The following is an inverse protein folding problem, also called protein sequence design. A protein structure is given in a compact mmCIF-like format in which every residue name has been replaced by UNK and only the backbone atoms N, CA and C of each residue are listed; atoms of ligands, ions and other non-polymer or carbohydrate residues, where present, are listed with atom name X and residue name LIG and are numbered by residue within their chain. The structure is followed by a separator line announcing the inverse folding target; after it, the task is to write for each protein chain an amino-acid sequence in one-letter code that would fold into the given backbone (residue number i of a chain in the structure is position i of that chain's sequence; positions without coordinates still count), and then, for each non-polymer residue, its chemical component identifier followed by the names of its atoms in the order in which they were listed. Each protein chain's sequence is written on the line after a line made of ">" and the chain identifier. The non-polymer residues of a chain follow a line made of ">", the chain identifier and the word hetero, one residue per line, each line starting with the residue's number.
data_IF_826691744421
#
_entry.id   IF_826691744421
#
_cell.length_a   1.000
_cell.length_b   1.000
_cell.length_c   1.000
_cell.angle_alpha   90.00
_cell.angle_beta   90.00
_cell.angle_gamma   90.00
#
_symmetry.space_group_name_H-M   'P 1'
#
loop_
_entity.id
_entity.type
_entity.pdbx_description
1 polymer ?
#
# COMPACT_ATOMS: atom_id res chain seq x y z
N UNK A 1 8.87 -1.79 -11.54
CA UNK A 1 7.14 -1.44 -11.90
C UNK A 1 6.89 -0.24 -12.79
N UNK A 2 5.59 -0.26 -13.55
CA UNK A 2 5.32 0.80 -14.27
C UNK A 2 4.07 1.75 -13.57
N UNK A 3 5.02 3.25 -13.31
CA UNK A 3 3.43 3.98 -12.29
C UNK A 3 2.98 4.96 -13.80
N UNK A 4 1.37 5.08 -13.45
CA UNK A 4 0.86 5.65 -13.99
C UNK A 4 0.62 7.12 -13.38
N UNK A 5 1.09 8.40 -14.32
CA UNK A 5 0.90 9.77 -13.33
C UNK A 5 -0.45 9.67 -13.61
N UNK A 6 -0.91 10.56 -12.18
CA UNK A 6 -2.11 10.91 -11.96
C UNK A 6 -2.47 12.84 -11.85
N UNK A 7 -3.52 13.29 -12.19
CA UNK A 7 -3.75 14.28 -12.20
C UNK A 7 -3.46 14.97 -10.35
N UNK A 8 -2.08 16.00 -10.91
CA UNK A 8 -1.86 17.31 -9.55
C UNK A 8 -0.65 15.91 -9.06
N UNK A 9 0.05 15.25 -9.33
CA UNK A 9 1.33 13.87 -9.03
C UNK A 9 2.50 15.13 -9.79
N UNK A 10 3.09 14.99 -8.49
CA UNK A 10 4.66 15.53 -9.07
C UNK A 10 5.74 14.63 -8.64
N UNK A 11 7.20 14.69 -9.89
CA UNK A 11 8.21 13.52 -9.62
C UNK A 11 8.93 12.94 -8.13
N UNK A 12 8.91 14.44 -7.23
CA UNK A 12 8.91 14.52 -6.15
C UNK A 12 8.01 13.28 -4.88
N UNK A 13 6.84 13.51 -4.87
CA UNK A 13 6.07 12.92 -5.03
C UNK A 13 5.80 11.90 -5.05
N UNK A 14 6.13 11.50 -6.45
CA UNK A 14 5.99 9.90 -6.50
C UNK A 14 7.27 9.19 -6.22
N UNK A 15 8.50 10.18 -6.21
CA UNK A 15 9.96 9.24 -5.60
C UNK A 15 9.26 8.91 -4.09
N UNK A 16 8.97 10.13 -3.04
CA UNK A 16 8.28 9.68 -1.93
C UNK A 16 7.42 8.26 -1.97
N UNK A 17 6.44 8.54 -2.55
CA UNK A 17 5.02 7.60 -2.55
C UNK A 17 5.67 6.11 -2.30
N UNK A 18 6.68 6.29 -3.25
CA UNK A 18 7.40 4.78 -3.63
C UNK A 18 8.98 4.34 -2.69
N UNK A 19 9.28 5.47 -1.70
CA UNK A 19 10.58 5.32 -1.14
C UNK A 19 11.92 5.28 -1.73
N UNK A 20 11.77 5.64 -3.25
CA UNK A 20 12.64 5.64 -4.21
C UNK A 20 13.48 6.99 -4.37
N UNK A 21 14.61 7.17 -4.51
CA UNK A 21 15.68 8.52 -4.66
C UNK A 21 15.19 8.66 -6.25
N UNK A 22 14.57 10.17 -5.93
CA UNK A 22 14.83 10.95 -7.46
C UNK A 22 15.23 10.79 -8.69
N UNK A 23 16.49 10.71 -8.40
CA UNK A 23 17.93 10.45 -8.74
C UNK A 23 17.51 9.01 -9.91
N UNK A 24 17.28 8.33 -8.64
CA UNK A 24 17.24 6.35 -9.24
C UNK A 24 15.98 6.39 -10.38
N UNK A 25 14.78 7.08 -10.23
CA UNK A 25 13.47 7.27 -10.78
C UNK A 25 14.19 8.05 -12.44
N UNK A 26 14.90 9.03 -12.02
CA UNK A 26 15.40 9.18 -13.06
C UNK A 26 16.36 8.74 -14.21
N UNK A 27 17.22 7.83 -13.58
CA UNK A 27 18.10 7.42 -14.37
C UNK A 27 17.15 5.65 -15.18
N UNK A 28 16.62 5.76 -14.28
CA UNK A 28 15.74 4.75 -14.73
C UNK A 28 14.34 5.11 -16.21
N UNK A 29 14.18 6.25 -15.88
CA UNK A 29 13.74 6.60 -17.29
C UNK A 29 14.52 8.28 -18.01
N UNK A 30 15.19 7.88 -19.22
CA UNK A 30 16.02 8.50 -19.87
C UNK A 30 14.71 9.81 -20.57
N UNK A 31 15.58 10.93 -20.47
CA UNK A 31 14.23 12.09 -21.37
C UNK A 31 13.25 12.68 -20.45
N UNK A 32 12.69 11.60 -19.43
CA UNK A 32 11.90 12.22 -18.17
C UNK A 32 11.96 13.76 -17.51
N UNK A 33 11.46 14.76 -18.18
CA UNK A 33 11.62 16.19 -17.44
C UNK A 33 10.58 16.16 -15.71
N UNK A 34 11.69 15.98 -15.05
CA UNK A 34 10.80 16.08 -14.16
C UNK A 34 9.96 17.37 -13.19
N UNK A 35 9.75 18.30 -13.88
CA UNK A 35 9.07 19.50 -13.67
C UNK A 35 7.91 19.64 -15.09
N UNK A 36 8.13 18.86 -15.54
CA UNK A 36 7.18 18.66 -16.57
C UNK A 36 6.28 17.10 -16.62
N UNK A 37 5.33 16.90 -15.72
CA UNK A 37 4.64 15.52 -16.30
C UNK A 37 3.10 15.50 -16.64
N UNK A 38 3.20 14.32 -17.76
CA UNK A 38 1.82 14.34 -18.25
C UNK A 38 0.86 13.34 -17.34
N UNK A 39 -0.31 14.00 -17.75
CA UNK A 39 -1.79 12.45 -17.16
C UNK A 39 -1.77 11.62 -18.04
N UNK A 40 -1.89 10.32 -17.15
CA UNK A 40 -1.10 8.64 -17.79
C UNK A 40 -0.01 8.39 -18.24
N UNK A 41 0.94 9.68 -18.00
CA UNK A 41 2.55 9.57 -18.67
C UNK A 41 2.72 8.54 -17.29
N UNK A 42 3.67 7.17 -18.48
CA UNK A 42 3.96 6.00 -17.45
C UNK A 42 5.56 6.15 -17.54
N UNK A 43 5.63 5.88 -15.96
CA UNK A 43 7.05 6.14 -15.00
C UNK A 43 7.84 4.72 -14.70
N UNK A 44 9.02 4.23 -14.98
CA UNK A 44 9.43 3.14 -14.69
C UNK A 44 9.92 3.33 -13.32
N UNK A 45 9.39 2.83 -11.85
CA UNK A 45 9.68 2.92 -10.32
C UNK A 45 10.77 1.14 -10.48
N UNK A 46 11.96 1.98 -10.19
CA UNK A 46 12.90 0.76 -10.18
C UNK A 46 13.14 0.17 -8.33
N UNK A 47 13.41 -1.11 -8.64
CA UNK A 47 13.49 -1.60 -6.78
C UNK A 47 12.00 -2.72 -6.99
N UNK A 48 11.13 -2.42 -7.64
CA UNK A 48 9.97 -2.91 -7.93
C UNK A 48 9.48 -4.19 -8.82
N UNK A 49 9.30 -5.40 -8.44
CA UNK A 49 8.76 -6.51 -9.65
C UNK A 49 7.18 -5.67 -10.39
N UNK A 50 7.19 -6.46 -11.15
CA UNK A 50 5.71 -6.01 -11.92
C UNK A 50 4.79 -6.63 -10.78
N UNK A 51 3.30 -5.98 -10.56
CA UNK A 51 3.03 -6.43 -9.16
C UNK A 51 1.71 -7.74 -10.22
N UNK A 52 1.51 -7.61 -11.37
CA UNK A 52 1.08 -8.70 -12.64
C UNK A 52 1.89 -10.12 -12.59
N UNK A 53 3.03 -10.26 -11.94
CA UNK A 53 3.81 -11.25 -12.06
C UNK A 53 4.15 -11.60 -10.76
N UNK A 54 3.53 -11.12 -9.63
CA UNK A 54 2.53 -11.88 -8.34
C UNK A 54 1.79 -12.11 -8.11
N UNK A 55 1.61 -13.57 -8.02
CA UNK A 55 0.33 -14.28 -7.83
C UNK A 55 -0.38 -13.97 -6.55
N UNK A 56 -0.05 -13.21 -5.83
CA UNK A 56 -0.88 -12.53 -4.97
C UNK A 56 -0.98 -11.16 -5.47
N UNK A 57 -2.90 -11.21 -4.79
CA UNK A 57 -3.36 -9.63 -4.64
C UNK A 57 -4.20 -9.67 -3.34
N UNK A 58 -3.74 -8.14 -2.58
CA UNK A 58 -4.78 -7.67 -1.40
C UNK A 58 -5.66 -6.47 -2.36
N UNK A 59 -7.17 -7.07 -1.75
CA UNK A 59 -8.44 -6.50 -1.97
C UNK A 59 -9.14 -5.94 -0.41
N UNK A 60 -9.14 -4.57 -0.68
CA UNK A 60 -9.38 -3.65 0.59
C UNK A 60 -10.99 -3.23 0.15
N UNK A 61 -11.97 -3.60 1.51
CA UNK A 61 -13.17 -2.99 1.00
C UNK A 61 -13.33 -2.27 2.54
N UNK A 62 -13.43 -0.56 2.38
CA UNK A 62 -13.82 0.33 3.18
C UNK A 62 -14.94 0.48 4.22
N UNK A 63 -16.16 0.18 3.29
CA UNK A 63 -17.42 -0.01 3.77
C UNK A 63 -17.54 -1.43 4.78
N UNK A 64 -17.01 -2.76 4.11
CA UNK A 64 -17.13 -3.84 4.93
C UNK A 64 -16.57 -4.18 5.64
N UNK A 65 -15.32 -3.58 5.59
CA UNK A 65 -14.32 -3.36 6.45
C UNK A 65 -13.32 -4.87 6.32
N UNK A 66 -12.90 -5.15 5.45
CA UNK A 66 -12.39 -6.64 4.93
C UNK A 66 -11.11 -6.24 3.99
N UNK A 67 -9.88 -6.64 4.63
CA UNK A 67 -8.75 -7.33 3.60
C UNK A 67 -8.87 -8.78 3.23
N UNK A 68 -8.88 -9.09 2.19
CA UNK A 68 -9.03 -10.06 0.99
C UNK A 68 -7.59 -10.23 0.54
N UNK A 69 -7.15 -11.87 0.72
CA UNK A 69 -5.89 -11.85 0.16
C UNK A 69 -6.32 -12.87 -1.13
N UNK A 70 -6.28 -12.72 -2.29
CA UNK A 70 -6.10 -13.97 -3.13
C UNK A 70 -4.76 -14.02 -3.96
N UNK A 71 -4.49 -15.66 -3.91
CA UNK A 71 -3.31 -16.13 -4.85
C UNK A 71 -4.31 -16.72 -6.05
N UNK A 72 -3.61 -16.69 -7.42
CA UNK A 72 -4.15 -16.82 -8.59
C UNK A 72 -5.48 -16.88 -8.83
N UNK A 73 -5.83 -15.33 -8.39
CA UNK A 73 -7.63 -15.00 -8.19
C UNK A 73 -8.78 -16.21 -7.21
N UNK A 74 -7.74 -16.89 -6.43
CA UNK A 74 -8.62 -17.62 -5.74
C UNK A 74 -8.60 -16.95 -4.10
N UNK A 75 -9.56 -16.90 -3.38
CA UNK A 75 -9.32 -16.32 -2.35
C UNK A 75 -8.95 -17.19 -1.16
N UNK A 76 -7.76 -17.13 -0.52
CA UNK A 76 -7.08 -17.77 0.66
C UNK A 76 -7.41 -17.11 1.61
N UNK A 77 -7.57 -15.59 2.30
CA UNK A 77 -7.58 -15.11 3.53
C UNK A 77 -8.60 -14.32 3.54
N UNK A 78 -9.22 -14.30 4.79
CA UNK A 78 -9.89 -12.81 4.80
C UNK A 78 -9.69 -12.71 6.28
N UNK A 79 -9.62 -11.28 6.26
CA UNK A 79 -9.13 -10.18 7.62
C UNK A 79 -10.09 -9.52 7.76
N UNK A 80 -10.53 -9.02 9.08
CA UNK A 80 -11.28 -7.95 9.49
C UNK A 80 -10.50 -6.83 9.55
N UNK A 81 -10.67 -5.72 9.18
CA UNK A 81 -9.56 -4.21 9.34
C UNK A 81 -10.48 -2.86 10.31
N UNK A 82 -9.40 -2.07 10.57
CA UNK A 82 -10.03 -1.25 11.04
C UNK A 82 -9.59 -0.25 9.58
N UNK A 83 -10.52 0.89 9.70
CA UNK A 83 -10.09 1.98 8.09
C UNK A 83 -9.97 3.41 8.72
N UNK A 84 -9.82 4.31 7.67
CA UNK A 84 -9.90 5.36 8.10
C UNK A 84 -11.00 6.08 8.73
N UNK A 85 -11.72 6.76 9.66
CA UNK A 85 -12.54 7.56 10.04
C UNK A 85 -13.06 8.65 9.24
N UNK A 86 -13.97 9.40 8.94
CA UNK A 86 -15.03 10.39 8.22
C UNK A 86 -13.93 11.41 8.47
N UNK A 87 -13.64 11.92 7.10
CA UNK A 87 -12.68 13.46 7.01
C UNK A 87 -11.07 12.45 7.01
N UNK A 88 -10.80 11.51 7.59
CA UNK A 88 -9.42 10.66 7.49
C UNK A 88 -9.82 9.57 6.56
N UNK A 89 -10.13 9.74 5.53
CA UNK A 89 -10.61 8.26 4.74
C UNK A 89 -9.21 7.99 5.06
N UNK A 90 -9.46 6.26 4.33
CA UNK A 90 -8.66 5.38 3.77
C UNK A 90 -7.92 5.55 2.47
N UNK A 91 -7.28 5.82 2.16
CA UNK A 91 -7.36 6.34 0.48
C UNK A 91 -7.60 5.04 -0.55
N UNK A 92 -8.17 5.75 -1.49
CA UNK A 92 -8.87 4.51 -2.80
C UNK A 92 -7.51 4.34 -4.01
N UNK A 93 -7.79 3.24 -4.65
CA UNK A 93 -7.43 3.44 -5.95
C UNK A 93 -5.90 1.67 -5.80
N UNK A 94 -5.28 2.13 -6.73
CA UNK A 94 -4.07 0.87 -6.64
C UNK A 94 -3.16 1.46 -6.31
N UNK A 95 -2.47 0.55 -5.51
CA UNK A 95 -0.69 0.47 -4.48
C UNK A 95 -0.48 -0.85 -4.53
N UNK A 96 1.06 -0.98 -4.21
CA UNK A 96 1.83 -1.94 -3.46
C UNK A 96 2.44 -1.71 -2.18
N UNK A 97 3.01 -3.13 -2.01
CA UNK A 97 3.31 -3.42 -0.84
C UNK A 97 4.54 -3.01 -1.12
N UNK A 98 5.64 -1.78 -0.35
CA UNK A 98 6.93 -1.42 -1.03
C UNK A 98 8.12 -1.59 0.27
N UNK A 99 7.29 -2.19 1.53
CA UNK A 99 8.57 -2.72 2.54
C UNK A 99 7.57 -2.95 3.43
N UNK A 100 8.66 -3.61 4.41
CA UNK A 100 8.13 -4.10 5.91
C UNK A 100 9.23 -4.00 6.70
N UNK A 101 8.69 -3.65 8.15
CA UNK A 101 9.25 -3.23 8.82
C UNK A 101 8.56 -3.83 10.24
N UNK A 102 9.79 -5.22 10.80
CA UNK A 102 9.04 -5.89 11.88
C UNK A 102 8.85 -5.19 13.37
N UNK A 103 8.04 -5.55 14.11
CA UNK A 103 7.83 -5.10 15.43
C UNK A 103 8.27 -2.95 15.66
N UNK A 104 7.47 -2.87 14.66
CA UNK A 104 7.44 -0.94 15.37
C UNK A 104 7.08 -0.62 16.67
N UNK A 105 6.25 -1.20 17.09
CA UNK A 105 5.57 -1.44 18.65
C UNK A 105 4.47 -0.16 18.33
N UNK A 106 4.21 0.21 19.94
CA UNK A 106 3.13 1.76 20.12
C UNK A 106 2.01 0.82 18.95
N UNK A 107 1.42 2.25 18.34
CA UNK A 107 0.12 1.86 17.84
C UNK A 107 -0.12 1.17 16.54
N UNK A 108 1.32 1.05 16.27
CA UNK A 108 1.86 -0.03 15.01
C UNK A 108 1.58 -1.69 15.42
N UNK A 109 1.53 -2.02 16.20
CA UNK A 109 2.02 -3.23 16.69
C UNK A 109 2.90 -4.01 16.53
N UNK A 110 2.87 -4.99 15.68
CA UNK A 110 4.41 -6.50 15.36
C UNK A 110 4.42 -6.06 14.16
N UNK A 111 3.50 -5.50 13.34
CA UNK A 111 4.02 -5.20 11.57
C UNK A 111 3.24 -4.25 11.12
N UNK A 112 4.67 -3.44 10.28
CA UNK A 112 3.84 -2.71 9.58
C UNK A 112 4.35 -3.17 7.94
N UNK A 113 3.26 -2.54 7.04
CA UNK A 113 3.77 -2.82 6.04
C UNK A 113 3.33 -1.22 5.03
N UNK A 114 4.33 -0.80 4.54
CA UNK A 114 4.27 0.38 3.70
C UNK A 114 3.23 0.66 2.80
N UNK A 115 2.48 0.77 2.18
CA UNK A 115 1.69 1.31 0.74
C UNK A 115 2.72 2.33 -0.11
N UNK A 116 2.63 2.15 -1.31
CA UNK A 116 3.07 2.80 -1.81
C UNK A 116 2.17 4.52 -2.22
N UNK A 117 2.02 4.87 -1.09
CA UNK A 117 1.15 6.08 -0.96
C UNK A 117 2.10 6.83 0.79
N UNK A 118 2.96 7.89 0.66
CA UNK A 118 3.24 8.43 1.59
C UNK A 118 2.80 8.61 3.27
N UNK A 119 2.83 8.22 4.33
CA UNK A 119 2.46 8.02 5.01
C UNK A 119 1.03 6.71 5.52
N UNK A 120 0.61 6.02 4.50
CA UNK A 120 -0.27 4.91 4.51
C UNK A 120 0.33 3.64 4.43
N UNK A 121 0.17 3.01 5.11
CA UNK A 121 0.68 1.23 5.59
C UNK A 121 -0.63 0.49 5.98
N UNK A 122 -0.46 -0.84 5.96
CA UNK A 122 -1.17 -1.84 7.04
C UNK A 122 -0.09 -2.41 7.96
N UNK A 123 -0.97 -2.17 8.73
CA UNK A 123 -0.24 -2.65 10.21
C UNK A 123 -0.92 -3.32 11.34
N UNK A 124 -0.04 -3.83 12.86
CA UNK A 124 -0.95 -4.38 13.58
C UNK A 124 -1.51 -2.80 14.44
N UNK A 125 -2.32 -3.33 15.72
CA UNK A 125 -2.26 -2.71 16.70
C UNK A 125 -2.26 -3.06 18.13
N UNK A 126 -1.88 -1.84 19.25
CA UNK A 126 -2.15 -2.26 20.62
C UNK A 126 -3.39 -1.72 21.20
N UNK A 127 -4.09 -1.66 19.86
CA UNK A 127 -5.92 -1.87 20.46
C UNK A 127 -6.53 -2.30 19.84
N UNK A 128 -6.74 -3.90 20.29
CA UNK A 128 -7.45 -4.52 19.60
C UNK A 128 -8.84 -4.28 18.87
N UNK A 129 -9.28 -3.68 20.17
CA UNK A 129 -11.07 -3.39 20.04
C UNK A 129 -11.37 -2.44 19.10
N UNK A 130 -10.07 -1.97 18.18
CA UNK A 130 -10.29 -1.00 16.99
C UNK A 130 -10.80 -1.61 15.90
N UNK A 131 -10.14 -2.47 15.71
CA UNK A 131 -10.48 -3.67 14.23
C UNK A 131 -12.59 -3.92 14.57
N UNK A 132 -12.10 -3.70 12.79
CA UNK A 132 -13.82 -3.67 12.44
C UNK A 132 -14.26 -2.06 12.86
N UNK A 133 -13.79 -1.20 13.18
CA UNK A 133 -14.54 -0.08 13.32
C UNK A 133 -13.49 1.25 12.23
N UNK A 134 -14.14 2.31 11.89
CA UNK A 134 -13.67 3.28 10.95
C UNK A 134 -12.73 4.24 11.91
N UNK A 135 -11.83 4.29 12.63
CA UNK A 135 -11.34 5.07 14.01
C UNK A 135 -9.41 5.63 13.64
N UNK A 136 -9.05 4.92 12.59
CA UNK A 136 -7.68 5.42 12.18
C UNK A 136 -8.25 6.64 11.69
N UNK A 137 -6.31 7.24 11.45
CA UNK A 137 -5.98 8.22 10.55
C UNK A 137 -6.07 8.26 9.13
N UNK A 138 -6.75 6.88 8.51
CA UNK A 138 -6.39 6.75 7.61
C UNK A 138 -5.87 5.29 7.03
N UNK A 139 -4.93 4.93 7.74
CA UNK A 139 -4.25 3.60 7.60
C UNK A 139 -4.53 2.32 8.06
N UNK A 140 -4.55 0.97 7.44
CA UNK A 140 -5.46 -0.09 7.68
C UNK A 140 -5.06 -0.91 8.89
N UNK A 141 -5.48 -1.03 9.72
CA UNK A 141 -5.22 -1.71 11.30
C UNK A 141 -5.90 -3.69 10.81
N UNK A 142 -4.98 -4.18 11.65
CA UNK A 142 -5.11 -5.63 11.35
C UNK A 142 -5.12 -5.68 12.77
N UNK A 143 -5.50 -6.95 13.38
CA UNK A 143 -4.51 -7.71 14.50
C UNK A 143 -3.25 -8.50 14.27
N UNK A 144 -2.62 -8.18 14.99
CA UNK A 144 -1.22 -8.19 15.67
C UNK A 144 -1.24 -10.09 14.33
N UNK A 145 -2.04 -11.21 15.05
CA UNK A 145 -1.36 -12.41 14.43
C UNK A 145 -1.69 -12.05 13.09
N UNK A 146 -2.76 -11.17 12.61
CA UNK A 146 -3.75 -11.55 11.26
C UNK A 146 -2.30 -10.71 10.14
N UNK A 147 -1.68 -9.27 10.44
CA UNK A 147 -0.52 -8.73 10.45
C UNK A 147 0.48 -9.49 9.36
N UNK A 148 1.01 -10.11 10.93
CA UNK A 148 2.03 -11.36 11.31
C UNK A 148 1.79 -11.89 9.53
N UNK A 149 0.50 -12.77 9.65
CA UNK A 149 0.52 -13.81 9.14
C UNK A 149 0.33 -13.11 7.63
N UNK A 150 -0.43 -12.34 6.86
CA UNK A 150 -0.32 -11.86 6.10
C UNK A 150 1.24 -11.36 5.27
N UNK A 151 2.03 -10.99 6.43
CA UNK A 151 3.13 -10.23 6.09
C UNK A 151 3.97 -11.52 5.45
N UNK A 152 3.91 -12.63 6.11
CA UNK A 152 5.09 -14.11 5.97
C UNK A 152 4.62 -14.36 4.06
N UNK A 153 3.41 -14.29 4.16
CA UNK A 153 2.62 -14.46 2.50
C UNK A 153 2.94 -13.92 1.60
N UNK A 154 2.74 -12.39 1.57
CA UNK A 154 2.89 -11.54 0.44
C UNK A 154 3.99 -11.18 -0.09
N UNK A 155 5.05 -11.20 -0.90
CA UNK A 155 5.94 -10.44 -1.08
C UNK A 155 6.10 -8.71 -1.04
N UNK A 156 7.23 -8.40 -1.57
CA UNK A 156 7.32 -6.95 -1.74
C UNK A 156 6.80 -6.96 -3.18
N UNK A 157 5.99 -5.51 -3.57
CA UNK A 157 5.39 -5.59 -4.52
C UNK A 157 4.23 -6.54 -4.68
N UNK A 158 3.81 -7.00 -4.00
CA UNK A 158 2.11 -7.33 -3.98
C UNK A 158 1.64 -6.22 -4.02
N UNK A 159 0.49 -6.33 -5.38
CA UNK A 159 -0.86 -5.40 -5.44
C UNK A 159 -1.78 -5.31 -4.65
N UNK A 160 -1.91 -3.94 -4.20
CA UNK A 160 -3.07 -3.94 -3.11
C UNK A 160 -4.29 -2.57 -3.74
N UNK A 161 -5.38 -3.65 -3.54
CA UNK A 161 -6.92 -2.57 -4.09
C UNK A 161 -7.57 -2.28 -3.41
N UNK A 162 -7.96 -0.58 -3.12
CA UNK A 162 -8.70 -0.20 -1.80
C UNK A 162 -10.10 0.49 -2.56
N UNK A 163 -10.97 -0.03 -2.61
CA UNK A 163 -12.16 0.85 -2.58
C UNK A 163 -13.37 0.80 -1.57
N UNK A 164 -14.47 1.28 -1.84
CA UNK A 164 -15.68 1.51 -0.70
C UNK A 164 -15.98 -0.21 -0.35
#
# INVERSE_FOLDING_TARGET
>A
MIHTVRAGETLSQIARNYRTPLASIMAANPGLDPNVLYIGQQIVIPGFPNPNTIPYRIDISTENRWLRLYKDNVLQKQYPIAVGRMLHDTPTGHFIIINKDPNPGGPFGTMWMSLSKEHYGIHGTNNPSSIGHAVSRGCIRMHNKDVEELASIVPIGTGVFIHP
#
